data_IF_104773724805
#
_entry.id   IF_104773724805
#
_cell.length_a   1.000
_cell.length_b   1.000
_cell.length_c   1.000
_cell.angle_alpha   90.00
_cell.angle_beta   90.00
_cell.angle_gamma   90.00
#
_symmetry.space_group_name_H-M   'P 1'
#
loop_
_entity.id
_entity.type
_entity.pdbx_description
1 polymer ?
#
# COMPACT_ATOMS: atom_id res chain seq x y z
N UNK A 1 -19.52 19.53 38.70
CA UNK A 1 -20.80 18.79 38.04
C UNK A 1 -19.64 17.76 36.25
N UNK A 2 -19.15 16.96 37.06
CA UNK A 2 -18.22 16.18 35.70
C UNK A 2 -19.33 15.67 34.61
N UNK A 3 -18.74 15.81 33.38
CA UNK A 3 -19.56 15.11 32.12
C UNK A 3 -18.97 13.71 32.02
N UNK A 4 -20.29 12.68 31.92
CA UNK A 4 -20.39 11.26 31.90
C UNK A 4 -19.70 11.24 30.63
N UNK A 5 -18.45 10.41 29.64
CA UNK A 5 -17.95 9.78 28.43
C UNK A 5 -19.25 8.73 28.50
N UNK A 6 -20.08 9.02 27.34
CA UNK A 6 -19.94 7.81 26.87
C UNK A 6 -19.59 7.18 25.64
N UNK A 7 -19.05 5.81 27.07
CA UNK A 7 -18.07 4.55 25.28
C UNK A 7 -19.23 4.28 24.44
N UNK A 8 -19.19 4.54 23.01
CA UNK A 8 -19.75 3.62 21.92
C UNK A 8 -18.84 2.99 21.25
N UNK A 9 -19.63 1.34 22.11
CA UNK A 9 -18.72 0.24 21.80
C UNK A 9 -18.90 0.22 19.86
N UNK A 10 -17.92 0.49 19.22
CA UNK A 10 -18.01 -0.04 18.02
C UNK A 10 -17.92 -1.65 17.58
N UNK A 11 -19.54 -2.25 16.86
CA UNK A 11 -19.45 -3.59 17.05
C UNK A 11 -18.86 -3.48 15.29
N UNK A 12 -18.02 -4.64 15.38
CA UNK A 12 -17.50 -5.22 13.99
C UNK A 12 -18.46 -5.90 13.44
N UNK A 13 -19.32 -5.58 12.22
CA UNK A 13 -19.43 -6.97 11.65
C UNK A 13 -18.91 -7.54 10.47
N UNK A 14 -18.34 -8.95 10.94
CA UNK A 14 -17.54 -9.12 10.22
C UNK A 14 -18.19 -10.06 9.03
N UNK A 15 -17.94 -9.66 7.34
CA UNK A 15 -18.52 -10.33 6.34
C UNK A 15 -17.78 -11.62 6.39
N UNK A 16 -17.79 -12.46 6.21
CA UNK A 16 -17.26 -14.23 5.54
C UNK A 16 -17.82 -14.42 4.18
N UNK A 17 -17.03 -14.01 2.80
CA UNK A 17 -16.83 -14.89 1.98
C UNK A 17 -16.42 -16.02 1.71
N UNK A 18 -16.82 -16.89 1.24
CA UNK A 18 -16.20 -18.10 0.97
C UNK A 18 -16.24 -18.38 -0.14
N UNK A 19 -14.64 -17.90 -0.83
CA UNK A 19 -14.77 -18.73 -2.54
C UNK A 19 -13.79 -19.75 -2.60
N UNK A 20 -13.97 -20.41 -3.44
CA UNK A 20 -13.56 -22.34 -3.38
C UNK A 20 -12.07 -21.87 -4.46
N UNK A 21 -11.22 -22.42 -4.00
CA UNK A 21 -10.36 -22.43 -5.07
C UNK A 21 -10.05 -23.10 -6.36
N UNK A 22 -9.80 -22.92 -7.15
CA UNK A 22 -9.34 -23.32 -8.58
C UNK A 22 -8.02 -23.96 -8.80
N UNK A 23 -7.31 -25.06 -8.60
CA UNK A 23 -6.45 -25.68 -8.85
C UNK A 23 -6.02 -25.36 -10.23
N UNK A 24 -4.98 -24.82 -10.97
CA UNK A 24 -4.46 -25.30 -12.10
C UNK A 24 -3.19 -26.50 -11.45
N UNK A 25 -3.26 -27.94 -11.84
CA UNK A 25 -2.43 -28.88 -12.27
C UNK A 25 -1.05 -28.45 -13.22
N UNK A 26 -0.07 -28.56 -12.76
CA UNK A 26 1.20 -27.88 -13.81
C UNK A 26 1.97 -29.40 -14.08
N UNK A 27 1.91 -29.92 -15.08
CA UNK A 27 2.15 -31.13 -15.74
C UNK A 27 3.47 -31.14 -16.06
N UNK A 28 3.92 -31.60 -15.81
CA UNK A 28 6.14 -31.60 -15.85
C UNK A 28 5.78 -32.39 -16.70
N UNK A 29 6.28 -32.39 -18.23
CA UNK A 29 6.60 -33.23 -19.01
C UNK A 29 8.51 -33.40 -19.54
N UNK A 30 8.93 -34.62 -19.11
CA UNK A 30 10.51 -34.42 -19.44
C UNK A 30 10.63 -34.59 -21.03
N UNK A 31 10.72 -34.32 -21.70
CA UNK A 31 11.71 -33.81 -22.97
C UNK A 31 13.20 -33.80 -22.61
N UNK A 32 14.07 -34.14 -23.63
CA UNK A 32 15.39 -34.22 -23.30
C UNK A 32 15.83 -32.64 -24.80
N UNK A 33 16.66 -32.15 -24.39
CA UNK A 33 16.81 -30.68 -24.84
C UNK A 33 17.23 -30.49 -26.55
N UNK A 34 16.77 -29.90 -27.00
CA UNK A 34 17.21 -30.10 -28.77
C UNK A 34 17.67 -28.15 -28.46
N UNK A 35 19.19 -28.04 -28.94
CA UNK A 35 19.24 -26.79 -28.48
C UNK A 35 18.53 -25.88 -29.94
N UNK A 36 18.06 -25.24 -29.66
CA UNK A 36 17.64 -23.93 -30.04
C UNK A 36 18.63 -22.58 -30.12
N UNK A 37 18.76 -22.04 -30.54
CA UNK A 37 19.28 -21.07 -30.83
C UNK A 37 18.30 -19.62 -29.70
N UNK A 38 19.57 -18.85 -28.98
CA UNK A 38 19.21 -18.10 -28.32
C UNK A 38 18.28 -17.32 -28.66
N UNK A 39 16.42 -17.17 -28.48
CA UNK A 39 15.84 -16.56 -28.62
C UNK A 39 15.77 -15.12 -27.49
N UNK A 40 15.86 -13.85 -28.23
CA UNK A 40 15.24 -12.97 -27.15
C UNK A 40 14.24 -13.17 -26.02
N UNK A 41 14.74 -12.96 -24.81
CA UNK A 41 13.58 -13.08 -23.76
C UNK A 41 12.52 -12.98 -24.14
N UNK A 42 11.57 -13.12 -24.42
CA UNK A 42 10.02 -13.15 -24.27
C UNK A 42 9.35 -12.46 -23.46
N UNK A 43 9.10 -10.89 -23.93
CA UNK A 43 8.52 -10.44 -22.93
C UNK A 43 7.05 -11.21 -22.55
N UNK A 44 6.98 -10.90 -21.13
CA UNK A 44 6.14 -11.98 -20.27
C UNK A 44 4.98 -11.03 -21.15
N UNK A 45 3.98 -11.68 -21.75
CA UNK A 45 2.55 -10.94 -21.77
C UNK A 45 1.85 -10.61 -20.84
N UNK A 46 1.83 -9.52 -20.48
CA UNK A 46 1.14 -9.37 -19.30
C UNK A 46 -0.16 -10.12 -19.10
N UNK A 47 -0.49 -10.73 -17.75
CA UNK A 47 -1.44 -10.81 -17.38
C UNK A 47 -2.77 -10.45 -17.59
N UNK A 48 -3.62 -11.42 -18.77
CA UNK A 48 -5.13 -10.53 -18.66
C UNK A 48 -6.17 -10.74 -17.78
N UNK A 49 -5.77 -11.59 -16.58
CA UNK A 49 -6.68 -11.16 -15.75
C UNK A 49 -6.90 -10.11 -14.86
N UNK A 50 -7.89 -9.52 -14.10
CA UNK A 50 -7.64 -8.59 -13.60
C UNK A 50 -7.18 -9.53 -11.80
N UNK A 51 -6.18 -8.55 -11.07
CA UNK A 51 -6.39 -8.65 -9.53
C UNK A 51 -6.73 -7.47 -9.35
N UNK A 52 -7.18 -7.53 -7.82
CA UNK A 52 -7.98 -6.85 -6.80
C UNK A 52 -7.03 -6.53 -5.30
N UNK A 53 -7.26 -5.56 -5.14
CA UNK A 53 -6.83 -5.72 -3.88
C UNK A 53 -8.19 -4.60 -2.78
N UNK A 54 -7.85 -4.73 -1.91
CA UNK A 54 -8.51 -3.76 -0.40
C UNK A 54 -7.68 -4.03 0.69
N UNK A 55 -7.26 -2.76 1.12
CA UNK A 55 -6.82 -2.24 2.31
C UNK A 55 -7.40 -1.58 3.39
N UNK A 56 -7.08 -1.35 4.30
CA UNK A 56 -7.25 -0.45 5.51
C UNK A 56 -6.51 -0.38 6.51
N UNK A 57 -5.89 0.49 6.60
CA UNK A 57 -5.43 1.95 7.22
C UNK A 57 -5.73 1.98 8.50
N UNK A 58 -6.11 1.65 10.20
CA UNK A 58 -6.39 2.53 11.00
C UNK A 58 -5.34 3.27 11.86
N UNK A 59 -5.82 4.53 11.88
CA UNK A 59 -4.38 5.42 12.41
C UNK A 59 -4.72 5.79 13.75
N UNK A 60 -4.33 5.56 14.92
CA UNK A 60 -4.27 5.69 16.20
C UNK A 60 -3.10 6.59 16.29
N UNK A 61 -3.63 7.95 16.68
CA UNK A 61 -2.67 9.55 16.76
C UNK A 61 -3.13 9.99 18.27
N UNK A 62 -1.88 10.35 19.17
CA UNK A 62 -1.83 10.54 20.45
C UNK A 62 -2.60 12.55 20.07
N UNK A 63 -3.43 12.28 21.11
CA UNK A 63 -4.26 14.10 21.21
C UNK A 63 -5.20 13.79 20.36
N UNK A 64 -5.19 13.25 19.10
CA UNK A 64 -5.84 13.36 17.56
C UNK A 64 -6.82 12.43 17.46
N UNK A 65 -7.96 12.92 16.86
CA UNK A 65 -9.21 12.09 15.73
C UNK A 65 -8.33 10.41 15.63
N UNK A 66 -8.99 9.35 15.94
CA UNK A 66 -8.62 8.29 15.16
C UNK A 66 -8.91 8.06 13.98
N UNK A 67 -8.74 7.74 12.59
CA UNK A 67 -9.58 7.59 11.17
C UNK A 67 -8.88 6.33 11.01
N UNK A 68 -9.73 6.28 9.42
CA UNK A 68 -9.71 4.76 8.41
C UNK A 68 -9.07 5.25 7.74
N UNK A 69 -8.19 4.86 6.81
CA UNK A 69 -8.12 5.29 5.15
C UNK A 69 -7.90 3.87 4.60
N UNK A 70 -8.96 3.70 3.93
CA UNK A 70 -9.34 2.64 3.21
C UNK A 70 -8.85 2.74 1.56
N UNK A 71 -8.07 1.82 1.01
CA UNK A 71 -7.30 1.88 -0.44
C UNK A 71 -8.22 0.66 -0.95
N UNK A 72 -8.25 0.71 -2.41
CA UNK A 72 -8.53 0.08 -3.16
C UNK A 72 -8.27 -0.01 -4.52
N UNK A 73 -7.70 -1.35 -4.87
CA UNK A 73 -7.11 -1.46 -6.44
C UNK A 73 -7.37 -2.01 -7.28
N UNK A 74 -7.13 -2.17 -8.23
CA UNK A 74 -7.59 -2.99 -9.15
C UNK A 74 -6.53 -3.05 -10.83
N UNK A 75 -5.42 -4.14 -10.92
CA UNK A 75 -4.33 -4.03 -11.62
C UNK A 75 -4.86 -5.33 -13.28
N UNK A 76 -4.62 -5.08 -14.51
CA UNK A 76 -4.64 -6.00 -15.38
C UNK A 76 -3.39 -5.33 -16.70
N UNK A 77 -2.60 -6.57 -15.89
CA UNK A 77 -1.38 -6.02 -16.93
C UNK A 77 -0.72 -5.20 -16.77
N UNK A 78 -0.86 -3.94 -17.69
CA UNK A 78 0.26 -2.51 -17.73
C UNK A 78 -1.00 -2.02 -16.85
N UNK A 79 -1.74 -2.06 -16.84
CA UNK A 79 -3.33 -0.59 -15.97
C UNK A 79 -3.31 -0.98 -14.68
N UNK A 80 -3.02 0.16 -13.93
CA UNK A 80 -3.22 0.26 -12.63
C UNK A 80 -4.05 1.64 -12.21
N UNK A 81 -5.24 0.76 -11.63
CA UNK A 81 -6.32 1.70 -11.22
C UNK A 81 -6.49 1.55 -9.54
N UNK A 82 -6.89 3.25 -8.95
CA UNK A 82 -6.67 2.91 -7.33
C UNK A 82 -7.39 3.72 -6.86
N UNK A 83 -8.58 3.70 -6.14
CA UNK A 83 -9.68 4.69 -5.05
C UNK A 83 -8.99 4.81 -3.56
N UNK A 84 -8.63 6.00 -3.33
CA UNK A 84 -8.74 6.26 -1.93
C UNK A 84 -9.32 6.87 -1.07
N UNK A 85 -9.44 6.98 -0.01
CA UNK A 85 -9.93 7.84 1.03
C UNK A 85 -8.99 7.86 2.38
N UNK A 86 -9.24 9.36 2.73
CA UNK A 86 -8.16 9.80 3.62
C UNK A 86 -6.57 9.75 3.90
N UNK A 87 -6.03 9.59 2.62
CA UNK A 87 -5.18 9.17 1.85
C UNK A 87 -4.59 10.46 2.20
N UNK A 88 -4.14 11.52 1.20
CA UNK A 88 -3.63 12.52 1.19
C UNK A 88 -3.89 13.62 1.90
N UNK A 89 -4.96 13.78 2.43
CA UNK A 89 -5.78 14.30 3.91
C UNK A 89 -7.19 13.95 4.34
N UNK A 90 -7.58 14.23 5.63
CA UNK A 90 -8.42 14.08 6.28
C UNK A 90 -9.13 14.07 5.55
N UNK A 91 -11.13 13.55 5.34
CA UNK A 91 -12.22 14.04 4.55
C UNK A 91 -11.75 14.08 2.84
N UNK A 92 -11.30 13.40 2.57
CA UNK A 92 -10.41 13.39 0.94
C UNK A 92 -10.51 12.31 0.43
N UNK A 93 -10.72 12.39 -0.67
CA UNK A 93 -10.92 11.40 -1.58
C UNK A 93 -10.19 11.14 -2.60
N UNK A 94 -9.59 10.17 -3.62
CA UNK A 94 -8.78 10.51 -4.61
C UNK A 94 -9.02 9.16 -5.54
N UNK A 95 -8.90 9.50 -6.84
CA UNK A 95 -8.95 8.20 -7.64
C UNK A 95 -7.82 8.32 -8.61
N UNK A 96 -7.11 7.00 -9.21
CA UNK A 96 -6.17 7.28 -9.68
C UNK A 96 -6.06 6.32 -10.99
N UNK A 97 -4.89 6.47 -11.92
CA UNK A 97 -4.67 5.88 -13.20
C UNK A 97 -3.40 5.82 -13.33
N UNK A 98 -2.64 4.86 -13.11
CA UNK A 98 -1.39 4.50 -13.34
C UNK A 98 -0.94 3.19 -14.35
N UNK A 99 0.35 3.10 -14.95
CA UNK A 99 0.91 2.33 -15.26
C UNK A 99 1.88 1.15 -15.08
N UNK A 100 1.85 -0.15 -15.11
CA UNK A 100 2.75 -0.72 -14.30
C UNK A 100 3.85 -1.07 -15.10
N UNK A 101 4.96 -1.06 -14.80
CA UNK A 101 6.56 -1.70 -15.26
C UNK A 101 6.67 -2.14 -14.45
N UNK A 102 7.36 -3.65 -14.57
CA UNK A 102 8.34 -4.65 -13.84
C UNK A 102 9.39 -5.09 -14.95
N UNK A 103 10.44 -5.51 -13.82
CA UNK A 103 11.48 -6.61 -14.16
C UNK A 103 12.51 -6.72 -13.88
N UNK A 104 14.05 -7.31 -14.17
CA UNK A 104 14.86 -7.91 -12.73
C UNK A 104 14.62 -9.11 -12.91
N UNK A 105 15.62 -9.62 -12.57
CA UNK A 105 15.67 -11.81 -12.43
C UNK A 105 16.31 -11.92 -10.83
N UNK A 106 17.18 -11.49 -10.36
CA UNK A 106 17.90 -11.22 -8.92
C UNK A 106 17.55 -10.28 -7.89
N UNK A 107 17.30 -9.34 -8.76
CA UNK A 107 17.02 -7.93 -8.43
C UNK A 107 15.57 -7.70 -8.88
N UNK A 108 14.39 -8.22 -8.51
CA UNK A 108 13.30 -7.98 -9.14
C UNK A 108 12.82 -6.21 -8.72
N UNK A 109 12.47 -5.69 -9.53
CA UNK A 109 11.52 -4.22 -9.82
C UNK A 109 10.17 -3.59 -10.22
N UNK A 110 9.47 -3.24 -9.52
CA UNK A 110 7.86 -2.89 -9.74
C UNK A 110 8.44 -1.03 -9.72
N UNK A 111 7.66 -0.46 -11.35
CA UNK A 111 7.32 0.91 -11.27
C UNK A 111 6.32 1.72 -11.70
N UNK A 112 5.13 1.96 -10.74
CA UNK A 112 3.90 2.39 -11.51
C UNK A 112 4.32 4.14 -11.37
N UNK A 113 4.27 4.76 -11.89
CA UNK A 113 3.77 6.46 -12.23
C UNK A 113 2.25 6.37 -12.62
N UNK A 114 1.89 7.58 -11.76
CA UNK A 114 0.50 7.36 -11.70
C UNK A 114 0.44 8.72 -11.99
N UNK A 115 -1.15 8.64 -11.90
CA UNK A 115 -1.85 10.37 -11.78
C UNK A 115 -3.52 10.02 -11.11
N UNK A 116 -3.25 10.85 -10.46
CA UNK A 116 -4.72 10.88 -9.43
C UNK A 116 -5.25 12.46 -9.50
N UNK A 117 -6.75 12.33 -9.41
CA UNK A 117 -7.38 13.33 -8.87
C UNK A 117 -8.27 13.48 -7.80
N UNK A 118 -8.00 14.39 -6.95
CA UNK A 118 -8.60 14.75 -5.79
C UNK A 118 -8.90 15.30 -4.98
N UNK A 119 -10.27 14.97 -4.47
CA UNK A 119 -11.36 15.66 -4.06
C UNK A 119 -12.04 15.52 -2.47
N UNK A 120 -12.37 16.91 -2.12
CA UNK A 120 -13.17 16.69 -0.58
C UNK A 120 -12.53 17.91 -0.11
N UNK A 121 -11.71 18.30 1.38
CA UNK A 121 -11.49 18.88 1.98
C UNK A 121 -10.34 19.43 1.28
N UNK A 122 -9.63 18.00 0.62
CA UNK A 122 -7.91 18.96 -0.50
C UNK A 122 -9.34 18.73 -1.86
N UNK A 123 -8.51 19.68 -2.90
CA UNK A 123 -8.74 19.27 -4.09
C UNK A 123 -7.91 19.76 -5.02
N UNK A 124 -7.37 18.91 -5.91
CA UNK A 124 -6.71 18.92 -7.25
C UNK A 124 -6.17 17.87 -7.85
N UNK A 125 -5.05 18.24 -8.39
CA UNK A 125 -4.52 16.69 -9.82
C UNK A 125 -2.97 16.66 -9.08
N UNK A 126 -2.80 15.08 -8.83
CA UNK A 126 -1.38 14.55 -8.54
C UNK A 126 -1.10 13.68 -8.89
N UNK A 127 0.81 14.08 -9.60
CA UNK A 127 1.48 13.16 -10.05
C UNK A 127 2.15 12.43 -8.73
N UNK A 128 2.13 10.94 -9.17
CA UNK A 128 2.47 10.17 -8.17
C UNK A 128 2.88 8.96 -8.64
N UNK A 129 4.17 8.21 -7.56
CA UNK A 129 4.11 7.03 -8.46
C UNK A 129 4.35 5.85 -6.85
N UNK A 130 4.50 4.63 -7.35
CA UNK A 130 4.55 3.28 -6.51
C UNK A 130 5.96 2.67 -7.22
N UNK A 131 6.62 2.12 -5.60
CA UNK A 131 8.23 1.63 -6.85
C UNK A 131 8.63 0.38 -5.99
N UNK A 132 8.86 -0.75 -5.93
CA UNK A 132 9.34 -1.63 -5.22
C UNK A 132 10.90 -2.78 -5.83
N UNK A 133 11.59 -2.58 -4.95
CA UNK A 133 12.91 -3.50 -5.28
C UNK A 133 12.87 -4.52 -4.17
N UNK A 134 12.95 -5.47 -5.31
CA UNK A 134 12.76 -6.98 -3.98
C UNK A 134 13.83 -7.61 -4.49
N UNK A 135 15.23 -7.77 -3.18
CA UNK A 135 16.38 -8.63 -3.32
C UNK A 135 16.30 -9.47 -2.35
N UNK A 136 16.65 -11.04 -2.52
CA UNK A 136 16.48 -12.29 -2.05
C UNK A 136 15.14 -11.82 -0.84
N UNK A 137 15.24 -11.78 0.38
CA UNK A 137 14.27 -11.65 1.43
C UNK A 137 14.22 -10.05 1.77
N UNK A 138 15.18 -9.09 1.30
CA UNK A 138 14.86 -7.79 1.35
C UNK A 138 13.79 -7.32 0.16
N UNK A 139 13.04 -6.01 1.04
CA UNK A 139 12.20 -5.43 -0.21
C UNK A 139 12.49 -3.89 0.50
N UNK A 140 12.44 -3.33 -0.59
CA UNK A 140 12.07 -1.92 -0.54
C UNK A 140 11.10 -1.25 -1.26
N UNK A 141 10.45 -0.82 -0.60
CA UNK A 141 8.84 -0.44 -1.44
C UNK A 141 8.90 1.75 -1.05
N UNK A 142 8.37 2.01 -1.92
CA UNK A 142 7.97 3.99 -1.68
C UNK A 142 6.94 4.16 -2.50
N UNK A 143 5.84 5.18 -2.22
CA UNK A 143 4.75 5.32 -2.50
C UNK A 143 5.17 6.58 -2.61
N UNK A 144 5.18 7.95 -3.71
CA UNK A 144 5.31 9.43 -2.95
C UNK A 144 4.07 10.05 -4.21
N UNK A 145 3.73 11.62 -3.63
CA UNK A 145 2.83 12.01 -4.43
C UNK A 145 2.97 13.64 -4.48
N UNK A 146 2.67 14.51 -5.13
CA UNK A 146 2.60 15.93 -5.34
C UNK A 146 1.33 15.93 -5.34
N UNK A 147 0.64 16.93 -4.62
CA UNK A 147 -0.65 17.50 -4.79
C UNK A 147 -0.36 18.69 -4.79
N UNK A 148 -1.07 19.05 -6.33
CA UNK A 148 -1.31 20.38 -6.42
C UNK A 148 -2.93 20.54 -6.17
N UNK A 149 -3.13 21.63 -5.22
CA UNK A 149 -4.36 22.47 -4.98
C UNK A 149 -4.80 23.36 -5.58
N UNK A 150 -5.97 23.19 -6.23
CA UNK A 150 -6.63 24.07 -7.01
C UNK A 150 -7.64 25.18 -6.27
N UNK A 151 -7.77 25.02 -5.36
CA UNK A 151 -8.29 25.88 -4.50
C UNK A 151 -7.04 27.05 -3.40
N UNK A 152 -5.95 26.35 -3.47
CA UNK A 152 -5.27 27.28 -2.93
C UNK A 152 -3.96 26.44 -3.01
N UNK A 153 -3.22 27.52 -3.82
CA UNK A 153 -1.71 27.11 -4.36
C UNK A 153 -0.78 27.03 -2.82
N UNK A 154 -1.19 27.57 -1.81
CA UNK A 154 -0.27 27.19 -0.63
C UNK A 154 -0.49 26.04 -0.04
N UNK A 155 -1.63 25.50 -0.32
CA UNK A 155 -2.12 24.35 -0.23
C UNK A 155 -1.78 22.53 -0.51
N UNK A 156 -1.00 23.12 -1.36
CA UNK A 156 -0.17 22.36 -1.94
C UNK A 156 1.14 21.11 -0.96
N UNK A 157 0.99 20.29 -1.16
CA UNK A 157 2.02 19.31 -0.63
C UNK A 157 2.82 18.06 -0.97
N UNK A 158 3.58 17.75 -0.16
CA UNK A 158 4.37 16.41 -0.76
C UNK A 158 4.28 14.95 -0.21
N UNK A 159 3.62 14.30 -0.22
CA UNK A 159 3.49 12.75 0.35
C UNK A 159 4.52 11.72 0.37
N UNK A 160 4.90 11.20 0.58
CA UNK A 160 5.33 9.58 0.58
C UNK A 160 5.38 8.84 2.13
N UNK A 161 5.36 7.36 1.59
CA UNK A 161 5.45 6.20 2.51
C UNK A 161 6.65 5.68 1.99
N UNK A 162 7.56 4.92 3.00
CA UNK A 162 8.37 4.25 2.11
C UNK A 162 8.65 3.33 3.37
N UNK A 163 9.09 1.74 2.72
CA UNK A 163 8.99 0.77 3.67
C UNK A 163 10.86 -0.29 3.32
N UNK A 164 11.62 -0.78 4.12
CA UNK A 164 12.56 -1.39 4.04
C UNK A 164 12.26 -2.39 4.98
N UNK A 165 11.78 -3.37 4.13
CA UNK A 165 11.62 -4.90 5.07
C UNK A 165 12.01 -5.95 4.71
N UNK A 166 12.66 -7.11 5.91
CA UNK A 166 13.47 -8.44 5.57
C UNK A 166 11.79 -9.62 6.00
N UNK A 167 12.06 -10.55 5.39
CA UNK A 167 11.02 -11.32 5.17
C UNK A 167 11.75 -12.66 5.62
N UNK A 168 12.05 -12.71 6.66
CA UNK A 168 12.78 -14.59 7.05
C UNK A 168 11.90 -15.66 6.82
N UNK A 169 10.87 -15.26 6.49
CA UNK A 169 9.86 -16.54 6.34
C UNK A 169 8.76 -16.14 5.84
N UNK A 170 8.21 -16.66 4.53
CA UNK A 170 6.87 -16.33 4.16
C UNK A 170 5.63 -15.49 4.62
N UNK A 171 5.25 -15.92 5.92
CA UNK A 171 4.16 -15.23 6.75
C UNK A 171 4.70 -14.33 7.72
N UNK A 172 6.35 -13.72 7.42
CA UNK A 172 6.25 -12.77 8.59
C UNK A 172 7.40 -12.15 8.07
N UNK A 173 6.87 -10.67 8.10
CA UNK A 173 8.15 -9.34 7.76
C UNK A 173 8.43 -8.48 8.57
N UNK A 174 9.04 -7.77 8.79
CA UNK A 174 9.32 -6.96 9.86
C UNK A 174 10.61 -5.88 9.12
N UNK A 175 10.69 -4.48 9.82
CA UNK A 175 11.51 -3.35 9.32
C UNK A 175 11.13 -1.68 9.45
N UNK A 176 11.64 -1.32 9.20
CA UNK A 176 12.06 -0.01 8.76
C UNK A 176 10.74 0.80 8.03
N UNK A 177 9.74 1.84 8.73
CA UNK A 177 9.11 2.96 7.90
C UNK A 177 9.28 3.77 8.22
N UNK A 178 9.35 5.21 6.68
CA UNK A 178 9.00 6.47 6.91
C UNK A 178 7.46 6.57 6.42
N UNK A 179 7.08 7.99 6.94
CA UNK A 179 6.56 8.09 6.48
C UNK A 179 6.26 10.47 6.64
N UNK A 180 5.65 10.54 5.30
CA UNK A 180 5.66 12.36 5.82
C UNK A 180 4.20 12.24 4.72
N UNK A 181 3.44 12.82 5.43
CA UNK A 181 2.03 12.99 5.55
C UNK A 181 1.34 14.56 6.23
N UNK A 182 0.13 14.67 5.30
CA UNK A 182 -0.71 16.16 5.76
C UNK A 182 -1.74 15.43 6.63
N UNK A 183 -2.35 14.56 6.72
CA UNK A 183 -3.48 13.65 7.37
C UNK A 183 -3.64 13.91 8.52
N UNK A 184 -2.28 14.06 9.44
CA UNK A 184 -2.31 14.80 10.77
C UNK A 184 -1.17 15.47 10.89
N UNK A 185 -0.79 16.16 11.69
CA UNK A 185 0.86 16.71 12.06
C UNK A 185 1.26 16.53 13.33
N UNK A 186 2.33 16.32 13.30
CA UNK A 186 3.22 16.10 14.52
C UNK A 186 4.27 17.13 14.58
N UNK A 187 5.26 17.34 15.31
CA UNK A 187 5.77 18.17 15.31
C UNK A 187 7.56 17.64 14.75
N UNK A 188 7.34 16.29 13.89
CA UNK A 188 8.08 16.38 12.89
C UNK A 188 7.53 15.98 11.32
N UNK A 189 8.20 16.50 10.29
CA UNK A 189 7.83 16.57 8.94
C UNK A 189 7.90 15.57 8.73
N UNK A 190 8.58 14.70 9.09
CA UNK A 190 9.21 12.76 8.62
C UNK A 190 8.75 12.48 9.83
N UNK A 191 8.34 11.24 9.86
CA UNK A 191 7.57 10.18 10.60
C UNK A 191 8.77 9.10 10.28
N UNK A 192 9.43 8.41 11.72
CA UNK A 192 9.90 7.08 11.22
C UNK A 192 9.75 6.00 11.88
N UNK A 193 9.80 4.72 11.63
CA UNK A 193 8.97 3.77 12.61
C UNK A 193 9.65 2.73 12.15
N UNK A 194 9.15 1.35 12.88
CA UNK A 194 9.10 0.02 13.10
C UNK A 194 7.81 -0.67 12.41
N UNK A 195 8.13 -1.71 11.55
CA UNK A 195 7.06 -2.25 11.23
C UNK A 195 6.76 -3.97 11.68
N UNK A 196 5.96 -4.97 11.78
CA UNK A 196 6.28 -6.17 11.90
C UNK A 196 4.44 -6.66 10.93
N UNK A 197 4.54 -7.68 9.91
CA UNK A 197 4.02 -7.59 9.55
C UNK A 197 3.52 -9.28 9.29
N UNK A 198 2.61 -9.83 9.09
CA UNK A 198 2.02 -11.26 9.06
C UNK A 198 1.08 -11.60 7.80
N UNK A 199 1.55 -12.57 7.15
CA UNK A 199 0.08 -12.86 6.10
C UNK A 199 0.16 -14.55 5.74
N UNK A 200 -1.02 -14.51 5.97
CA UNK A 200 -1.61 -15.69 5.99
C UNK A 200 -2.85 -15.61 4.64
N UNK A 201 -2.30 -17.12 3.91
CA UNK A 201 -3.23 -16.74 2.32
C UNK A 201 -3.42 -15.64 1.66
N UNK A 202 -4.90 -14.63 1.74
CA UNK A 202 -5.07 -13.74 0.77
C UNK A 202 -5.03 -12.35 2.02
N UNK A 203 -4.73 -12.68 3.45
CA UNK A 203 -4.62 -11.75 3.99
C UNK A 203 -3.37 -11.18 4.68
N UNK A 204 -3.31 -10.26 4.96
CA UNK A 204 -1.78 -9.13 5.28
C UNK A 204 -2.46 -8.58 6.69
N UNK A 205 -1.78 -8.43 7.62
CA UNK A 205 -1.51 -7.56 9.04
C UNK A 205 -0.43 -7.06 8.90
N UNK A 206 -0.36 -5.70 9.21
CA UNK A 206 0.97 -5.32 9.23
C UNK A 206 0.65 -4.06 10.54
N UNK A 207 1.64 -4.44 11.24
CA UNK A 207 1.23 -3.04 12.58
C UNK A 207 2.72 -1.88 12.28
N UNK A 208 2.78 -1.08 12.62
CA UNK A 208 3.51 0.12 12.56
C UNK A 208 3.65 1.04 13.85
N UNK A 209 4.69 1.22 14.36
CA UNK A 209 5.05 2.00 15.36
C UNK A 209 6.00 3.20 14.60
N UNK A 210 4.97 4.18 14.97
CA UNK A 210 6.19 5.93 14.03
C UNK A 210 6.39 6.58 15.41
N UNK A 211 7.71 7.06 15.55
CA UNK A 211 8.27 8.20 16.54
C UNK A 211 8.17 7.03 17.78
N UNK A 212 9.06 6.21 17.67
CA UNK A 212 9.22 5.10 19.15
C UNK A 212 9.66 6.29 20.33
N UNK A 213 10.87 6.87 20.08
CA UNK A 213 11.22 7.76 20.80
C UNK A 213 10.68 8.90 21.36
N UNK A 214 8.99 9.05 21.20
CA UNK A 214 7.91 9.70 21.48
C UNK A 214 7.85 9.19 22.91
N UNK A 215 7.01 10.17 23.71
CA UNK A 215 6.22 9.93 24.85
C UNK A 215 4.93 9.50 24.27
N UNK A 216 4.46 9.52 23.12
CA UNK A 216 3.14 9.07 22.65
C UNK A 216 3.31 8.83 21.39
N UNK A 217 3.61 7.73 20.92
CA UNK A 217 4.46 7.16 19.83
C UNK A 217 3.00 6.82 18.79
N UNK A 218 2.94 7.12 17.84
CA UNK A 218 1.85 6.74 16.77
C UNK A 218 1.67 5.34 16.25
N UNK A 219 0.45 5.01 16.57
CA UNK A 219 0.02 3.33 15.63
C UNK A 219 -0.47 3.65 14.55
N UNK A 220 0.37 2.58 13.81
CA UNK A 220 -1.43 1.83 12.36
C UNK A 220 -1.09 0.69 12.64
N UNK A 221 -2.46 0.08 12.37
CA UNK A 221 -2.78 -1.38 12.27
C UNK A 221 -3.83 -1.56 11.02
N UNK A 222 -3.03 -1.94 9.83
CA UNK A 222 -3.36 -2.04 8.22
C UNK A 222 -3.65 -3.53 8.46
N UNK A 223 -4.82 -3.68 7.44
CA UNK A 223 -5.14 -5.01 6.96
C UNK A 223 -5.42 -4.97 5.60
N UNK A 224 -4.70 -5.97 4.79
CA UNK A 224 -4.77 -6.07 3.69
C UNK A 224 -5.36 -7.54 2.87
N UNK A 225 -6.03 -7.20 1.58
CA UNK A 225 -6.71 -8.49 1.18
C UNK A 225 -6.64 -8.25 -0.66
N UNK A 226 -5.93 -9.85 -0.79
CA UNK A 226 -5.59 -9.61 -2.16
C UNK A 226 -6.84 -10.99 -2.84
N UNK A 227 -7.24 -10.53 -4.27
CA UNK A 227 -7.70 -11.52 -4.90
C UNK A 227 -8.33 -11.29 -6.69
#
# INVERSE_FOLDING_TARGET
>A
MKPLIKHRTATFLALMFVCLPSFGQAVMTNAPPTAKDPQPPAVAEPDKAWSFSVSAYTYIVPDSREYVQPTLTADRGWLHLEARYNYEALETGSVWLGYNFAGGKKLAWEFTPMLGGVFGDTTGIAPGYKGTLSWWKLELSSEGEYVFDTRDSSGSFFYNWSELTLAPVEWFRFGLVTQRTRAYQTDREIQRGLLAGFSFKHVNFTTYLFNPDESRPTVVLAVGLEF
#
